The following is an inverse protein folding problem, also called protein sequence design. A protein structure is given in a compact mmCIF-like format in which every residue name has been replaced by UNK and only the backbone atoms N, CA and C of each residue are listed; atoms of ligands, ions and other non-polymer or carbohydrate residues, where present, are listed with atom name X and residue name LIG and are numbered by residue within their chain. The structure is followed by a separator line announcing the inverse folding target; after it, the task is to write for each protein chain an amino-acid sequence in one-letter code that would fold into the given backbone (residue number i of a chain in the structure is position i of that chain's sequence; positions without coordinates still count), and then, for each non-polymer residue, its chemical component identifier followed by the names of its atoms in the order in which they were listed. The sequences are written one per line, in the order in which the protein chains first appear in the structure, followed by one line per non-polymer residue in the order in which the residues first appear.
data_IF_647688820321
#
_entry.id   IF_647688820321
#
_cell.length_a   1.000
_cell.length_b   1.000
_cell.length_c   1.000
_cell.angle_alpha   90.00
_cell.angle_beta   90.00
_cell.angle_gamma   90.00
#
_symmetry.space_group_name_H-M   'P 1'
#
loop_
_entity.id
_entity.type
_entity.pdbx_description
1 polymer ?
#
# COMPACT_ATOMS: atom_id res chain seq x y z
N UNK A 1 -18.43 -2.18 -55.83
CA UNK A 1 -17.72 -3.07 -54.05
C UNK A 1 -17.42 -2.18 -53.08
N UNK A 2 -18.07 -1.52 -52.36
CA UNK A 2 -17.48 -0.55 -51.26
C UNK A 2 -16.97 -0.96 -50.25
N UNK A 3 -16.06 -0.76 -49.64
CA UNK A 3 -15.08 -1.15 -48.92
C UNK A 3 -15.74 0.09 -47.53
N UNK A 4 -15.91 -0.93 -46.42
CA UNK A 4 -16.47 0.27 -45.14
C UNK A 4 -14.92 0.50 -44.38
N UNK A 5 -15.44 1.54 -43.75
CA UNK A 5 -14.39 1.98 -43.12
C UNK A 5 -14.73 1.99 -41.30
N UNK A 6 -13.52 1.72 -40.66
CA UNK A 6 -13.83 1.18 -39.02
C UNK A 6 -13.27 -0.10 -38.54
N UNK A 7 -12.15 0.24 -38.21
CA UNK A 7 -11.77 -0.29 -37.18
C UNK A 7 -10.10 0.38 -37.17
N UNK A 8 -10.14 1.53 -36.39
CA UNK A 8 -8.43 2.38 -35.69
C UNK A 8 -8.33 1.46 -34.10
N UNK A 9 -7.93 0.53 -34.29
CA UNK A 9 -7.35 -0.12 -33.55
C UNK A 9 -6.40 0.99 -32.66
N UNK A 10 -6.70 1.74 -32.01
CA UNK A 10 -5.78 2.74 -30.87
C UNK A 10 -5.07 1.93 -30.34
N UNK A 11 -3.75 1.95 -31.04
CA UNK A 11 -2.12 1.62 -30.58
C UNK A 11 -1.73 2.30 -29.83
N UNK A 12 -2.14 2.61 -28.79
CA UNK A 12 -1.79 3.06 -27.15
C UNK A 12 0.25 3.08 -27.30
N UNK A 13 0.91 4.14 -27.74
CA UNK A 13 1.74 3.82 -27.88
C UNK A 13 2.97 4.03 -26.29
N UNK A 14 3.41 2.38 -26.18
CA UNK A 14 3.69 2.18 -24.82
C UNK A 14 5.53 2.57 -24.39
N UNK A 15 6.28 3.52 -25.69
CA UNK A 15 7.25 3.26 -25.27
C UNK A 15 8.32 4.64 -24.63
N UNK A 16 6.98 5.45 -24.02
CA UNK A 16 7.35 6.79 -23.17
C UNK A 16 6.43 6.55 -21.63
N UNK A 17 5.93 5.65 -21.22
CA UNK A 17 5.12 5.80 -19.66
C UNK A 17 6.10 5.41 -18.66
N UNK A 18 6.12 6.51 -18.03
CA UNK A 18 7.04 6.81 -16.91
C UNK A 18 6.18 5.42 -15.62
N UNK A 19 7.64 4.60 -14.91
CA UNK A 19 7.00 3.08 -14.69
C UNK A 19 5.66 3.93 -13.15
N UNK A 20 5.60 4.40 -12.69
CA UNK A 20 4.46 5.33 -12.31
C UNK A 20 3.36 5.05 -12.54
N UNK A 21 3.09 5.79 -13.97
CA UNK A 21 1.76 5.59 -14.27
C UNK A 21 1.53 4.44 -15.27
N UNK A 22 2.38 3.42 -15.39
CA UNK A 22 1.69 2.15 -15.28
C UNK A 22 1.30 1.59 -14.22
N UNK A 23 1.91 1.46 -12.93
CA UNK A 23 1.41 0.99 -11.65
C UNK A 23 0.37 1.59 -11.47
N UNK A 24 0.03 2.94 -11.41
CA UNK A 24 -1.43 3.90 -11.49
C UNK A 24 -2.63 3.49 -12.59
N UNK A 25 -2.47 2.84 -13.55
CA UNK A 25 -3.24 2.04 -14.86
C UNK A 25 -3.82 1.10 -13.71
N UNK A 26 -2.90 0.55 -13.20
CA UNK A 26 -3.49 -1.47 -12.82
C UNK A 26 -4.42 -0.85 -11.39
N UNK A 27 -4.36 0.32 -10.61
CA UNK A 27 -5.19 0.62 -9.48
C UNK A 27 -6.44 1.03 -10.24
N UNK A 28 -6.41 1.99 -11.63
CA UNK A 28 -7.39 2.37 -11.67
C UNK A 28 -8.29 1.47 -12.89
N UNK A 29 -7.57 0.31 -13.78
CA UNK A 29 -8.32 -1.03 -14.58
C UNK A 29 -8.98 -1.86 -13.31
N UNK A 30 -8.29 -1.87 -12.12
CA UNK A 30 -9.05 -3.18 -10.31
C UNK A 30 -10.30 -1.95 -10.04
N UNK A 31 -10.31 -0.69 -10.40
CA UNK A 31 -11.11 0.36 -10.06
C UNK A 31 -10.53 0.27 -8.45
N UNK A 32 -9.51 0.69 -8.00
CA UNK A 32 -9.20 0.68 -6.58
C UNK A 32 -8.86 2.25 -6.23
N UNK A 33 -8.80 3.22 -7.17
CA UNK A 33 -8.48 4.54 -7.48
C UNK A 33 -10.52 5.12 -7.78
N UNK A 34 -11.42 6.00 -7.08
CA UNK A 34 -12.00 5.66 -6.88
C UNK A 34 -12.48 7.52 -6.60
N UNK A 35 -13.19 8.30 -7.75
CA UNK A 35 -13.45 9.66 -7.68
C UNK A 35 -14.71 9.96 -7.43
N UNK A 36 -15.06 11.00 -6.67
CA UNK A 36 -16.60 11.09 -5.42
C UNK A 36 -16.35 12.15 -4.78
N UNK A 37 -17.23 12.14 -3.56
CA UNK A 37 -17.19 12.58 -2.18
C UNK A 37 -16.97 11.94 -1.23
N UNK A 38 -15.90 11.48 -0.38
CA UNK A 38 -15.58 10.37 0.70
C UNK A 38 -15.67 11.02 2.54
N UNK A 39 -15.82 10.42 3.00
CA UNK A 39 -15.82 10.52 3.83
C UNK A 39 -14.76 9.47 4.90
N UNK A 40 -13.66 9.88 4.91
CA UNK A 40 -12.31 9.07 5.65
C UNK A 40 -12.53 8.54 6.69
N UNK A 41 -11.91 7.90 7.43
CA UNK A 41 -11.67 7.21 8.43
C UNK A 41 -11.44 8.07 9.89
N UNK A 42 -10.65 9.72 9.48
CA UNK A 42 -10.13 10.60 10.16
C UNK A 42 -11.52 11.49 10.24
N UNK A 43 -12.78 11.17 9.58
CA UNK A 43 -13.33 12.36 9.40
C UNK A 43 -13.44 13.69 8.65
N UNK A 44 -12.32 13.61 8.01
CA UNK A 44 -11.97 14.37 7.04
C UNK A 44 -12.68 14.06 5.12
N UNK A 45 -12.63 14.90 4.58
CA UNK A 45 -13.52 14.63 3.29
C UNK A 45 -12.40 15.04 2.40
N UNK A 46 -12.98 13.99 0.87
CA UNK A 46 -11.80 13.73 -0.17
C UNK A 46 -12.40 13.65 -1.32
N UNK A 47 -11.77 13.80 -2.37
CA UNK A 47 -12.45 14.06 -3.79
C UNK A 47 -12.03 12.54 -4.26
N UNK A 48 -10.73 12.16 -3.64
CA UNK A 48 -10.49 10.59 -4.10
C UNK A 48 -10.72 9.53 -3.00
N UNK A 49 -10.76 8.76 -3.24
CA UNK A 49 -10.17 7.50 -2.31
C UNK A 49 -9.67 6.06 -3.10
N UNK A 50 -8.94 5.61 -2.33
CA UNK A 50 -8.04 4.49 -2.38
C UNK A 50 -8.13 3.15 -1.66
N UNK A 51 -8.07 2.31 -2.41
CA UNK A 51 -8.63 0.24 -1.95
C UNK A 51 -8.41 -0.48 -2.23
N UNK A 52 -6.92 -0.75 -1.55
CA UNK A 52 -5.60 -1.21 -2.13
C UNK A 52 -6.34 -2.76 -2.69
N UNK A 53 -6.60 -3.44 -1.40
CA UNK A 53 -7.89 -4.84 -1.18
C UNK A 53 -8.17 -5.22 -2.92
N UNK A 54 -8.91 -4.11 -3.32
CA UNK A 54 -9.65 -4.26 -4.97
C UNK A 54 -8.55 -4.57 -6.19
N UNK A 55 -7.41 -3.45 -5.35
CA UNK A 55 -5.98 -4.26 -6.54
C UNK A 55 -5.47 -5.43 -6.42
N UNK A 56 -5.22 -5.61 -5.15
CA UNK A 56 -4.48 -6.84 -4.18
C UNK A 56 -5.68 -8.12 -4.33
N UNK A 57 -6.89 -8.11 -4.50
CA UNK A 57 -7.81 -9.38 -5.20
C UNK A 57 -7.20 -10.16 -6.08
N UNK A 58 -6.08 -9.74 -7.18
CA UNK A 58 -6.03 -10.29 -8.29
C UNK A 58 -4.40 -10.50 -8.19
N UNK A 59 -4.04 -11.92 -7.98
CA UNK A 59 -2.44 -12.29 -7.96
C UNK A 59 -2.05 -11.56 -9.12
N UNK A 60 -1.99 -11.40 -10.35
CA UNK A 60 -1.32 -11.10 -10.87
C UNK A 60 -1.19 -9.62 -10.94
N UNK A 61 -1.69 -8.51 -10.35
CA UNK A 61 -1.53 -7.63 -9.96
C UNK A 61 -0.75 -7.57 -8.59
N UNK A 62 -1.41 -8.21 -7.66
CA UNK A 62 -0.62 -8.27 -6.64
C UNK A 62 0.86 -8.80 -6.93
N UNK A 63 1.48 -9.58 -7.21
CA UNK A 63 2.52 -10.39 -8.02
C UNK A 63 4.09 -8.81 -9.14
N UNK A 64 2.63 -8.28 -9.49
CA UNK A 64 3.16 -7.04 -10.60
C UNK A 64 3.97 -5.82 -9.56
N UNK A 65 2.76 -5.72 -8.77
CA UNK A 65 2.66 -4.57 -7.72
C UNK A 65 3.93 -4.84 -6.22
N UNK A 66 4.33 -6.41 -6.17
CA UNK A 66 5.19 -6.35 -4.99
C UNK A 66 6.71 -6.58 -5.70
N UNK A 67 6.74 -6.98 -7.08
CA UNK A 67 7.96 -6.82 -7.63
C UNK A 67 8.18 -5.41 -7.94
N UNK A 68 7.37 -4.50 -8.34
CA UNK A 68 8.10 -3.54 -8.26
C UNK A 68 8.13 -2.77 -7.31
N UNK A 69 7.57 -3.15 -6.06
CA UNK A 69 8.34 -2.13 -5.17
C UNK A 69 9.40 -2.64 -4.59
N UNK A 70 9.56 -4.14 -4.71
CA UNK A 70 10.62 -4.75 -4.31
C UNK A 70 11.77 -4.49 -5.21
N UNK A 71 11.61 -3.95 -6.08
CA UNK A 71 12.83 -3.64 -7.33
C UNK A 71 13.16 -2.10 -6.44
N UNK A 72 12.51 -1.48 -6.28
CA UNK A 72 13.13 0.45 -5.52
C UNK A 72 13.99 0.14 -4.28
N UNK A 73 14.04 -1.44 -3.61
CA UNK A 73 15.11 -1.90 -2.59
C UNK A 73 16.40 -2.51 -3.19
N UNK A 74 15.95 -2.88 -4.02
CA UNK A 74 17.01 -3.48 -5.05
C UNK A 74 18.98 -3.05 -4.25
N UNK A 75 18.77 -2.24 -3.94
CA UNK A 75 20.70 -2.10 -3.12
C UNK A 75 20.33 -2.28 -1.82
N UNK A 76 19.58 -2.95 -1.38
CA UNK A 76 19.41 -3.30 0.17
C UNK A 76 19.99 -4.76 0.44
N UNK A 77 20.45 -5.28 1.88
CA UNK A 77 20.11 -6.75 1.91
C UNK A 77 19.13 -6.82 2.60
N UNK A 78 18.02 -7.80 2.71
CA UNK A 78 17.35 -7.64 3.59
C UNK A 78 17.19 -9.11 3.63
N UNK A 79 16.87 -9.00 5.23
CA UNK A 79 16.85 -10.74 5.81
C UNK A 79 15.06 -10.68 5.59
N UNK A 80 14.29 -10.41 6.18
CA UNK A 80 13.00 -10.42 6.25
C UNK A 80 11.75 -9.41 5.73
N UNK A 81 10.77 -9.55 5.26
CA UNK A 81 9.84 -8.58 5.61
C UNK A 81 8.95 -8.58 6.46
N UNK A 82 8.47 -7.60 7.23
CA UNK A 82 7.47 -7.48 8.04
C UNK A 82 6.29 -6.08 7.63
N UNK A 83 4.67 -6.83 7.84
CA UNK A 83 3.61 -5.37 7.52
C UNK A 83 2.83 -5.60 8.85
N UNK A 84 2.07 -4.41 8.68
CA UNK A 84 1.16 -4.30 9.60
C UNK A 84 -0.16 -5.07 9.08
N UNK A 85 -1.03 -5.67 9.74
CA UNK A 85 -2.40 -6.43 9.10
C UNK A 85 -3.23 -5.18 9.27
N UNK A 86 -4.55 -5.35 8.03
CA UNK A 86 -4.53 -6.24 6.97
C UNK A 86 -4.09 -5.69 6.03
N UNK A 87 -4.04 -4.53 6.04
CA UNK A 87 -3.62 -4.15 4.41
C UNK A 87 -2.63 -4.59 3.79
N UNK A 88 -1.40 -4.74 4.62
CA UNK A 88 -0.13 -4.87 4.42
C UNK A 88 0.05 -6.23 3.88
N UNK A 89 -0.85 -7.54 4.53
CA UNK A 89 -0.19 -8.55 4.44
C UNK A 89 -0.34 -9.27 3.03
N UNK A 90 -0.63 -9.27 1.99
CA UNK A 90 -1.16 -9.27 0.38
C UNK A 90 0.73 -8.51 0.08
N UNK A 91 0.76 -7.16 0.13
CA UNK A 91 1.95 -6.74 -0.71
C UNK A 91 3.12 -7.15 -0.45
N UNK A 92 3.05 -7.24 1.08
CA UNK A 92 4.59 -7.93 2.03
C UNK A 92 4.68 -8.84 1.68
N UNK A 93 3.88 -9.96 1.57
CA UNK A 93 3.91 -11.55 0.89
C UNK A 93 4.87 -11.21 -0.95
N UNK A 94 3.90 -10.28 -1.60
CA UNK A 94 4.83 -10.66 -2.62
C UNK A 94 6.18 -9.94 -3.10
N UNK A 95 6.54 -8.75 -2.02
CA UNK A 95 7.67 -8.08 -1.80
C UNK A 95 8.47 -8.85 -1.80
N UNK A 96 8.33 -10.16 0.01
CA UNK A 96 8.86 -10.95 -0.30
C UNK A 96 9.37 -11.80 -1.38
N UNK A 97 8.35 -12.74 -2.04
CA UNK A 97 8.57 -13.66 -2.60
C UNK A 97 9.53 -12.74 -3.97
N UNK A 98 9.34 -11.27 -4.45
CA UNK A 98 9.82 -11.03 -5.18
C UNK A 98 11.45 -10.71 -5.00
N UNK A 99 11.83 -10.41 -3.81
CA UNK A 99 13.03 -9.91 -3.34
C UNK A 99 14.24 -11.56 -3.45
N UNK A 100 15.64 -11.17 -3.84
CA UNK A 100 16.52 -12.31 -3.81
C UNK A 100 16.26 -13.22 -2.54
N UNK A 101 16.58 -14.71 -2.26
CA UNK A 101 16.72 -15.21 -0.97
C UNK A 101 17.60 -14.62 -0.14
N UNK A 102 17.12 -14.76 1.53
CA UNK A 102 17.79 -14.11 2.26
C UNK A 102 19.23 -14.99 2.46
N UNK A 103 20.65 -14.32 3.02
CA UNK A 103 21.23 -15.18 3.37
C UNK A 103 21.54 -16.19 4.17
N UNK A 104 20.40 -16.73 4.94
CA UNK A 104 19.70 -17.41 6.09
C UNK A 104 18.58 -18.70 5.52
N UNK A 105 18.66 -18.34 3.82
CA UNK A 105 17.58 -19.19 3.15
C UNK A 105 18.11 -20.35 3.18
N UNK A 106 16.80 -21.54 3.73
CA UNK A 106 16.99 -22.68 3.96
C UNK A 106 15.84 -23.29 3.02
N UNK A 107 15.64 -22.72 1.56
CA UNK A 107 14.71 -22.90 0.23
C UNK A 107 13.37 -22.17 0.52
N UNK A 108 13.32 -21.29 1.35
CA UNK A 108 12.09 -20.84 1.58
C UNK A 108 12.42 -19.67 0.75
N UNK A 109 12.93 -18.84 0.72
CA UNK A 109 12.91 -17.73 0.25
C UNK A 109 13.03 -16.62 1.08
N UNK A 110 12.86 -15.19 1.01
CA UNK A 110 12.80 -14.36 2.22
C UNK A 110 11.48 -14.72 2.83
N UNK A 111 11.26 -14.70 3.84
CA UNK A 111 10.29 -14.77 5.02
C UNK A 111 9.70 -13.14 5.07
N UNK A 112 7.88 -13.50 4.90
CA UNK A 112 7.03 -12.39 5.19
C UNK A 112 6.43 -12.74 6.72
N UNK A 113 6.65 -11.59 7.35
CA UNK A 113 6.05 -11.68 8.45
C UNK A 113 4.81 -11.18 8.57
N UNK A 114 4.32 -10.67 9.98
CA UNK A 114 3.45 -9.30 9.96
C UNK A 114 2.98 -9.41 11.19
N UNK A 115 2.61 -8.01 11.69
CA UNK A 115 2.11 -7.37 13.09
C UNK A 115 1.06 -6.91 12.99
N UNK A 116 -0.08 -7.75 14.14
CA UNK A 116 -1.66 -7.37 14.05
C UNK A 116 -1.77 -6.76 15.34
N UNK A 117 -3.48 -5.98 15.54
CA UNK A 117 -3.72 -5.44 16.57
C UNK A 117 -4.26 -6.34 17.65
N UNK A 118 -3.60 -6.23 18.73
CA UNK A 118 -4.20 -6.97 19.90
C UNK A 118 -6.00 -6.47 20.53
N UNK A 119 -6.02 -6.41 21.63
CA UNK A 119 -7.26 -6.48 22.23
C UNK A 119 -7.43 -5.08 22.70
N UNK A 120 -6.19 -4.82 23.22
CA UNK A 120 -6.32 -3.26 23.64
C UNK A 120 -6.17 -1.97 22.26
N UNK A 121 -5.81 -2.67 20.71
CA UNK A 121 -5.48 -1.86 19.75
C UNK A 121 -4.15 -1.63 19.56
N UNK A 122 -3.08 -2.17 19.93
CA UNK A 122 -1.89 -1.63 19.77
C UNK A 122 -1.31 -3.51 18.49
N UNK A 123 -0.41 -2.50 17.58
CA UNK A 123 0.20 -3.37 17.12
C UNK A 123 1.45 -4.78 17.80
N UNK A 124 1.33 -5.76 17.35
CA UNK A 124 2.03 -6.76 18.08
C UNK A 124 2.55 -7.72 16.98
N UNK A 125 3.56 -8.39 17.43
CA UNK A 125 4.20 -9.69 16.84
C UNK A 125 3.93 -10.59 17.50
N UNK A 126 2.77 -12.02 16.71
CA UNK A 126 2.07 -12.99 17.21
C UNK A 126 2.63 -13.98 16.40
N UNK A 127 1.23 -15.14 16.37
CA UNK A 127 1.50 -16.04 15.22
C UNK A 127 2.52 -16.92 15.06
N UNK A 128 4.15 -16.53 16.72
CA UNK A 128 4.71 -17.76 16.54
C UNK A 128 5.89 -17.16 15.82
N UNK A 129 5.69 -15.66 15.47
CA UNK A 129 6.97 -15.32 14.63
C UNK A 129 7.78 -14.87 15.96
N UNK A 130 9.16 -14.67 15.51
CA UNK A 130 10.29 -14.09 16.38
C UNK A 130 11.17 -13.86 15.82
N UNK A 131 11.91 -12.62 16.02
CA UNK A 131 13.19 -12.03 15.42
C UNK A 131 14.76 -12.37 15.86
N UNK A 132 15.29 -13.09 15.01
CA UNK A 132 16.54 -13.00 15.54
C UNK A 132 17.30 -11.68 15.56
N UNK A 133 18.47 -11.74 16.90
CA UNK A 133 19.12 -10.29 16.58
C UNK A 133 19.51 -9.77 15.78
N UNK A 134 19.58 -7.90 15.32
CA UNK A 134 20.28 -7.50 14.38
C UNK A 134 19.19 -7.93 12.42
N UNK A 135 18.65 -8.83 12.93
CA UNK A 135 17.38 -9.43 11.61
C UNK A 135 17.36 -8.19 10.95
N UNK A 136 17.83 -7.48 9.67
CA UNK A 136 17.37 -6.68 8.70
C UNK A 136 16.31 -6.85 7.91
N UNK A 137 15.03 -5.89 8.86
CA UNK A 137 13.98 -5.81 8.38
C UNK A 137 13.23 -4.89 7.36
N UNK A 138 12.59 -5.62 6.34
CA UNK A 138 11.90 -4.11 5.50
C UNK A 138 10.39 -4.55 5.68
N UNK A 139 9.84 -3.00 5.93
CA UNK A 139 8.40 -2.58 6.58
C UNK A 139 7.82 -2.28 5.42
N UNK A 140 6.74 -3.00 5.17
CA UNK A 140 6.19 -2.73 4.12
C UNK A 140 4.57 -2.71 4.21
N UNK A 141 4.07 -1.75 3.70
CA UNK A 141 2.35 -1.36 3.62
C UNK A 141 1.69 -1.13 2.17
N UNK A 142 0.12 -0.96 2.42
CA UNK A 142 0.00 -0.79 1.40
C UNK A 142 -0.48 0.49 1.08
N UNK A 143 -1.02 1.61 1.98
CA UNK A 143 -0.92 3.02 2.18
C UNK A 143 -0.62 3.91 2.77
N UNK A 144 0.34 4.61 2.48
CA UNK A 144 0.77 5.68 3.41
C UNK A 144 -0.14 6.79 3.63
N UNK A 145 -0.76 7.06 5.02
CA UNK A 145 -1.47 8.55 5.19
C UNK A 145 -0.89 9.43 6.00
N UNK A 146 -1.07 8.86 7.13
CA UNK A 146 0.02 9.64 8.45
C UNK A 146 1.47 9.12 8.32
N UNK A 147 1.38 7.71 8.14
CA UNK A 147 2.51 6.55 8.35
C UNK A 147 2.34 5.79 9.56
N UNK A 148 1.12 6.32 10.31
CA UNK A 148 1.03 5.69 12.01
C UNK A 148 1.25 4.15 12.38
N UNK A 149 0.55 3.14 11.18
CA UNK A 149 0.96 2.21 11.42
C UNK A 149 2.36 1.48 11.55
N UNK A 150 2.81 2.07 9.94
CA UNK A 150 4.58 1.82 9.56
C UNK A 150 5.13 2.35 10.85
N UNK A 151 4.95 3.25 11.74
CA UNK A 151 6.04 4.04 12.77
C UNK A 151 5.72 2.59 13.73
N UNK A 152 4.72 2.37 14.01
CA UNK A 152 4.37 1.48 15.14
C UNK A 152 4.60 0.24 15.11
N UNK A 153 5.08 0.09 13.20
CA UNK A 153 5.55 -1.51 13.21
C UNK A 153 7.04 -1.61 13.44
N UNK A 154 7.79 -0.38 12.98
CA UNK A 154 9.12 -0.31 13.06
C UNK A 154 9.16 -0.64 14.44
N UNK A 155 8.66 0.57 15.50
CA UNK A 155 8.76 0.64 17.12
C UNK A 155 8.80 -1.13 17.67
N UNK A 156 7.61 -1.77 16.68
CA UNK A 156 7.60 -3.05 17.20
C UNK A 156 8.72 -4.37 17.21
N UNK A 157 9.23 -4.20 15.57
CA UNK A 157 10.22 -4.48 15.27
C UNK A 157 11.73 -4.12 16.18
N UNK A 158 11.66 -3.07 16.55
CA UNK A 158 12.95 -2.49 17.42
C UNK A 158 12.75 -3.34 18.73
N UNK A 159 11.72 -2.93 19.13
CA UNK A 159 11.67 -4.15 20.85
C UNK A 159 11.75 -5.22 21.07
N UNK A 160 11.52 -6.26 19.78
CA UNK A 160 11.67 -7.71 19.44
C UNK A 160 13.24 -7.92 19.27
N UNK A 161 14.16 -6.76 19.05
CA UNK A 161 15.28 -7.07 18.53
C UNK A 161 15.76 -7.29 17.19
N UNK A 162 14.69 -6.78 16.46
CA UNK A 162 15.22 -6.78 14.87
C UNK A 162 15.83 -4.91 14.51
N UNK A 163 16.09 -4.90 13.71
CA UNK A 163 16.76 -3.59 12.52
C UNK A 163 16.19 -3.24 11.40
N UNK A 164 15.17 -2.37 11.61
CA UNK A 164 14.77 -1.61 10.19
C UNK A 164 15.29 -1.37 9.44
N UNK A 165 15.79 -1.38 8.36
CA UNK A 165 16.75 -0.59 7.31
C UNK A 165 15.72 -0.13 6.22
N UNK A 166 14.38 -0.06 5.97
CA UNK A 166 14.22 0.76 5.33
C UNK A 166 12.07 0.49 5.43
N UNK A 167 11.43 1.11 4.75
CA UNK A 167 10.02 0.61 4.34
C UNK A 167 9.56 1.40 2.88
N UNK A 168 8.47 0.77 2.63
CA UNK A 168 7.55 1.08 1.40
C UNK A 168 6.27 0.74 1.39
N UNK A 169 5.95 1.28 0.64
CA UNK A 169 4.37 1.55 0.50
C UNK A 169 3.97 1.19 -1.09
N UNK A 170 2.62 0.51 -1.38
CA UNK A 170 2.10 0.47 -2.74
C UNK A 170 1.95 2.25 -3.19
N UNK A 171 1.27 3.19 -2.21
CA UNK A 171 1.09 4.32 -2.42
C UNK A 171 0.72 5.36 -1.50
N UNK A 172 2.27 6.25 -1.61
CA UNK A 172 2.45 7.55 -0.62
C UNK A 172 1.05 8.56 -1.35
N UNK A 173 -0.04 8.77 0.16
CA UNK A 173 -1.31 9.67 -0.22
C UNK A 173 -0.66 11.24 0.49
N UNK A 174 0.32 10.84 1.95
CA UNK A 174 1.10 12.39 2.89
C UNK A 174 1.51 13.45 1.76
N UNK A 175 2.06 13.03 0.35
CA UNK A 175 2.49 14.39 -0.35
C UNK A 175 3.67 14.54 0.16
N UNK A 176 4.74 14.40 0.90
CA UNK A 176 5.96 13.65 1.41
C UNK A 176 6.12 14.39 2.80
N UNK A 177 4.89 14.51 3.27
CA UNK A 177 5.01 15.00 4.90
C UNK A 177 5.23 13.73 6.07
N UNK A 178 5.20 12.71 5.89
CA UNK A 178 6.18 11.37 6.59
C UNK A 178 7.60 11.79 6.67
N UNK A 179 8.22 11.78 7.89
CA UNK A 179 9.16 11.66 8.09
C UNK A 179 9.86 10.22 9.04
N UNK A 180 9.80 9.74 8.29
CA UNK A 180 10.39 7.84 8.58
C UNK A 180 11.90 7.78 9.09
N UNK A 181 11.79 7.49 10.02
CA UNK A 181 13.29 7.21 11.08
C UNK A 181 14.39 6.14 9.85
N UNK A 182 13.62 5.71 8.86
CA UNK A 182 14.60 4.51 7.94
C UNK A 182 14.50 5.24 6.58
N UNK A 183 15.35 4.99 5.84
CA UNK A 183 14.54 5.39 3.91
C UNK A 183 13.55 4.59 3.64
N UNK A 184 12.58 5.84 3.08
CA UNK A 184 11.48 5.69 2.32
C UNK A 184 11.11 5.46 1.38
N UNK A 185 10.40 4.47 0.77
CA UNK A 185 9.89 4.49 -0.87
C UNK A 185 9.04 4.03 -1.17
N UNK A 186 8.02 4.48 -1.85
CA UNK A 186 6.68 4.54 -2.47
C UNK A 186 6.94 4.43 -3.94
N UNK A 187 5.96 3.32 -4.69
CA UNK A 187 5.94 2.66 -5.72
C UNK A 187 4.79 3.51 -6.93
N UNK A 188 3.86 4.59 -6.20
CA UNK A 188 3.18 5.55 -5.96
C UNK A 188 3.11 6.61 -5.52
N UNK A 189 3.56 7.89 -5.83
CA UNK A 189 3.15 8.93 -4.92
C UNK A 189 1.74 9.61 -5.77
N UNK A 190 0.23 9.54 -4.99
CA UNK A 190 -0.78 9.75 -5.03
C UNK A 190 -1.34 11.15 -4.36
N UNK A 191 -0.38 12.14 -4.17
CA UNK A 191 -1.04 13.46 -3.00
C UNK A 191 -2.99 13.46 -3.11
N UNK A 192 -3.28 12.77 -1.85
CA UNK A 192 -4.77 12.97 -2.19
C UNK A 192 -4.82 14.11 -0.98
N UNK A 193 -5.84 15.49 -1.22
CA UNK A 193 -5.96 16.60 -0.48
C UNK A 193 -7.19 16.00 0.42
N UNK A 194 -7.24 16.59 1.57
CA UNK A 194 -8.58 15.96 2.50
C UNK A 194 -8.47 17.44 2.93
N UNK A 195 -9.99 17.17 3.48
CA UNK A 195 -10.45 18.50 3.73
C UNK A 195 -11.68 18.74 5.13
N UNK A 196 -11.57 19.62 6.20
CA UNK A 196 -12.39 19.70 7.04
C UNK A 196 -13.67 19.38 6.50
N UNK A 197 -14.53 19.17 7.14
CA UNK A 197 -16.34 19.20 6.35
C UNK A 197 -16.18 20.16 5.98
N UNK A 198 -16.27 21.23 7.30
CA UNK A 198 -16.63 22.62 6.96
C UNK A 198 -15.87 23.67 5.68
N UNK A 199 -15.15 23.14 5.47
CA UNK A 199 -14.20 23.82 4.30
C UNK A 199 -14.27 22.93 2.61
N UNK A 200 -14.89 21.88 3.03
CA UNK A 200 -14.46 20.66 2.01
C UNK A 200 -15.95 21.63 0.24
N UNK A 201 -15.02 21.85 -0.51
CA UNK A 201 -15.67 22.13 -1.62
C UNK A 201 -16.91 21.35 -2.41
N UNK A 202 -17.16 20.11 -2.17
CA UNK A 202 -17.74 19.28 -2.67
C UNK A 202 -18.92 19.19 -1.37
N UNK A 203 -18.75 19.59 -0.37
CA UNK A 203 -19.94 19.92 0.78
C UNK A 203 -20.64 21.51 0.28
N UNK A 204 -20.26 21.98 -0.22
CA UNK A 204 -20.14 23.32 -0.62
C UNK A 204 -21.10 22.88 -1.83
N UNK A 205 -20.86 22.27 -2.63
CA UNK A 205 -21.57 22.27 -3.91
C UNK A 205 -22.48 20.95 -4.19
N UNK A 206 -23.12 20.68 -2.26
CA UNK A 206 -24.78 20.11 -2.06
C UNK A 206 -24.12 18.47 -2.01
N UNK A 207 -23.15 17.91 -2.78
CA UNK A 207 -22.82 16.60 -2.95
C UNK A 207 -22.61 15.65 -1.49
N UNK A 208 -23.18 14.88 -1.54
CA UNK A 208 -23.24 13.97 -0.42
C UNK A 208 -22.07 12.96 -0.20
N UNK A 209 -21.57 13.21 0.89
CA UNK A 209 -20.14 12.07 1.11
C UNK A 209 -21.05 10.87 1.46
N UNK A 210 -20.08 9.72 0.62
CA UNK A 210 -19.65 8.39 0.93
C UNK A 210 -19.04 7.92 1.65
N UNK A 211 -19.43 7.02 3.39
CA UNK A 211 -18.55 6.47 3.81
C UNK A 211 -17.81 5.30 2.97
N UNK A 212 -16.51 5.01 2.62
CA UNK A 212 -16.16 3.72 1.87
C UNK A 212 -15.54 3.10 2.86
N UNK A 213 -15.72 1.18 3.25
CA UNK A 213 -14.60 0.87 3.99
C UNK A 213 -15.54 0.01 4.93
N UNK A 214 -14.02 -0.53 5.34
CA UNK A 214 -14.62 -2.05 5.96
C UNK A 214 -15.34 -2.32 6.97
N UNK A 215 -15.91 -1.34 8.07
CA UNK A 215 -16.75 -0.79 8.89
C UNK A 215 -17.95 -1.40 8.59
N UNK A 216 -18.73 -2.79 8.92
CA UNK A 216 -20.11 -2.34 8.74
C UNK A 216 -20.62 -1.45 10.13
N UNK A 217 -21.38 -0.70 9.42
CA UNK A 217 -22.30 0.07 9.94
C UNK A 217 -23.26 -0.55 9.92
N UNK A 218 -23.90 -1.87 11.05
CA UNK A 218 -25.29 -2.08 10.93
C UNK A 218 -26.09 -1.03 10.93
N UNK A 219 -26.76 -0.86 9.49
CA UNK A 219 -27.67 -0.09 9.17
C UNK A 219 -28.71 -0.88 10.68
N UNK A 220 -29.70 -0.03 11.55
CA UNK A 220 -30.46 -0.68 12.26
C UNK A 220 -31.64 -0.35 10.84
N UNK A 221 -32.58 -1.58 11.92
CA UNK A 221 -33.70 -2.43 11.14
C UNK A 221 -34.88 -1.24 10.87
#
# INVERSE_FOLDING_TARGET
MMLQPGDRFFRTDRSHMQPHQEFLRVFETAGAVRHGHFELSSGLHSGTYVQCALVLQYPRYAEKLGAGLAALFSDMSIDAVISPALGGLIVGQEVARALPPAKSDTGGGTPAMFVERDASGALTLRRGFSLAPDLRLLVIEDVWTTGGSTLETIQVVEEAGGRVIGTGALIDRSGGSIDFPVPCRALIDLPIVSYIPEECPLCREGRPAVKPGSRFTRSAP
#
